data_IF_295902430531
#
_entry.id   IF_295902430531
#
_cell.length_a   1.000
_cell.length_b   1.000
_cell.length_c   1.000
_cell.angle_alpha   90.00
_cell.angle_beta   90.00
_cell.angle_gamma   90.00
#
_symmetry.space_group_name_H-M   'P 1'
#
loop_
_entity.id
_entity.type
_entity.pdbx_description
1 polymer ?
#
# COMPACT_ATOMS: atom_id res chain seq x y z
N UNK A 1 -2.30 3.92 -7.70
CA UNK A 1 -3.62 3.42 -7.87
C UNK A 1 -4.33 3.62 -6.51
N UNK A 2 -3.88 3.21 -5.39
CA UNK A 2 -4.21 3.00 -4.03
C UNK A 2 -4.13 4.59 -3.86
N UNK A 3 -2.89 5.13 -3.54
CA UNK A 3 -3.07 6.21 -3.13
C UNK A 3 -3.50 7.49 -3.85
N UNK A 4 -3.61 7.26 -5.32
CA UNK A 4 -4.36 8.27 -6.36
C UNK A 4 -5.86 8.19 -5.90
N UNK A 5 -6.40 6.94 -5.68
CA UNK A 5 -7.96 7.01 -5.25
C UNK A 5 -8.04 7.53 -3.83
N UNK A 6 -7.29 7.34 -2.70
CA UNK A 6 -6.92 7.90 -1.82
C UNK A 6 -7.06 9.70 -1.91
N UNK A 7 -6.34 9.95 -2.29
CA UNK A 7 -5.93 11.64 -3.07
C UNK A 7 -7.24 12.08 -3.45
N UNK A 8 -7.86 11.52 -4.63
CA UNK A 8 -9.14 12.01 -5.14
C UNK A 8 -10.47 11.94 -4.28
N UNK A 9 -10.50 11.02 -3.38
CA UNK A 9 -12.09 10.41 -2.16
C UNK A 9 -11.63 11.40 -0.78
N UNK A 10 -10.45 12.08 -0.89
CA UNK A 10 -10.49 12.38 0.81
C UNK A 10 -10.39 14.31 0.02
N UNK A 11 -10.05 15.00 -1.46
CA UNK A 11 -9.61 15.72 -1.51
C UNK A 11 -8.39 16.53 -1.19
N UNK A 12 -7.21 15.32 -1.16
CA UNK A 12 -5.95 15.82 -0.12
C UNK A 12 -5.07 16.33 -1.23
N UNK A 13 -6.10 17.12 -2.85
CA UNK A 13 -4.90 18.34 -3.36
C UNK A 13 -5.48 19.41 -2.85
N UNK A 14 -6.56 19.64 -1.84
CA UNK A 14 -7.03 20.49 -1.33
C UNK A 14 -6.02 20.83 -0.11
N UNK A 15 -5.30 21.81 0.28
CA UNK A 15 -4.14 22.12 1.49
C UNK A 15 -4.89 23.59 2.17
N UNK A 16 -5.37 23.27 3.19
CA UNK A 16 -5.65 24.80 3.96
C UNK A 16 -4.91 24.85 5.25
N UNK A 17 -4.04 25.84 5.56
CA UNK A 17 -2.95 26.45 6.08
C UNK A 17 -4.08 27.85 7.04
N UNK A 18 -4.22 27.69 8.61
CA UNK A 18 -4.46 28.36 9.18
C UNK A 18 -3.60 30.00 9.02
N UNK A 19 -3.52 30.86 8.98
CA UNK A 19 -2.60 32.13 8.85
C UNK A 19 -2.77 32.68 10.14
N UNK A 20 -1.64 33.39 10.72
CA UNK A 20 -1.24 33.76 12.25
C UNK A 20 -0.61 35.06 12.07
N UNK A 21 -0.52 36.37 12.71
CA UNK A 21 0.10 37.37 12.69
C UNK A 21 1.49 37.28 12.98
N UNK A 22 2.20 36.34 13.63
CA UNK A 22 2.82 36.19 13.94
C UNK A 22 3.58 34.25 13.56
N UNK A 23 4.22 34.15 12.75
CA UNK A 23 3.76 32.76 12.04
C UNK A 23 4.44 31.72 12.50
N UNK A 24 5.95 31.89 14.25
CA UNK A 24 6.39 31.06 14.52
C UNK A 24 5.48 30.93 16.24
N UNK A 25 5.72 31.74 17.17
CA UNK A 25 5.36 32.09 18.22
C UNK A 25 3.35 32.19 18.32
N UNK A 26 2.71 32.25 17.84
CA UNK A 26 1.16 32.39 17.71
C UNK A 26 0.79 31.23 17.33
N UNK A 27 1.53 30.42 16.51
CA UNK A 27 0.98 28.92 16.64
C UNK A 27 1.07 28.21 17.66
N UNK A 28 2.44 27.79 18.15
CA UNK A 28 2.30 27.35 20.01
C UNK A 28 1.66 28.21 20.46
N UNK A 29 1.21 29.69 21.35
CA UNK A 29 0.53 29.88 22.23
C UNK A 29 -0.90 29.63 21.71
N UNK A 30 -1.10 29.36 20.25
CA UNK A 30 -2.41 29.30 20.24
C UNK A 30 -3.02 27.87 20.69
N UNK A 31 -1.70 26.69 20.70
CA UNK A 31 -1.91 25.27 20.73
C UNK A 31 -1.78 25.49 22.49
N UNK A 32 -1.41 26.13 22.94
CA UNK A 32 -1.16 26.29 24.80
C UNK A 32 -2.48 26.76 25.43
N UNK A 33 -3.01 27.75 24.42
CA UNK A 33 -4.59 28.05 25.25
C UNK A 33 -5.70 26.84 24.33
N UNK A 34 -5.29 25.71 23.78
CA UNK A 34 -6.56 24.94 23.08
C UNK A 34 -6.96 25.12 22.25
N UNK A 35 -6.22 26.09 21.30
CA UNK A 35 -7.84 27.03 20.19
C UNK A 35 -6.94 26.36 19.14
N UNK A 36 -7.54 25.74 18.00
CA UNK A 36 -6.82 25.18 16.92
C UNK A 36 -8.13 25.51 15.85
N UNK A 37 -7.72 26.36 15.42
CA UNK A 37 -8.65 26.86 14.07
C UNK A 37 -8.71 25.93 13.19
N UNK A 38 -10.08 25.20 12.87
CA UNK A 38 -10.39 24.22 11.80
C UNK A 38 -11.27 24.87 10.54
N UNK A 39 -11.00 24.47 9.57
CA UNK A 39 -11.37 24.33 8.22
C UNK A 39 -11.59 23.64 7.49
N UNK A 40 -12.59 22.82 6.94
CA UNK A 40 -12.83 21.82 5.76
C UNK A 40 -13.50 22.34 4.68
N UNK A 41 -12.70 22.43 3.70
CA UNK A 41 -12.72 22.63 2.54
C UNK A 41 -13.49 21.49 1.43
N UNK A 42 -14.35 21.15 0.73
CA UNK A 42 -15.51 20.00 0.48
C UNK A 42 -15.03 20.22 -0.89
N UNK A 43 -14.74 21.51 -1.76
CA UNK A 43 -14.52 21.03 -2.98
C UNK A 43 -14.10 22.71 -2.82
N UNK A 44 -12.83 22.67 -4.12
CA UNK A 44 -11.95 23.80 -4.44
C UNK A 44 -11.20 23.59 -5.75
N UNK A 45 -11.59 23.75 -7.18
CA UNK A 45 -11.77 23.69 -8.37
C UNK A 45 -11.05 25.17 -9.12
N UNK A 46 -10.00 25.35 -9.11
CA UNK A 46 -10.02 26.42 -9.59
C UNK A 46 -10.10 25.99 -11.16
N UNK A 47 -10.83 27.17 -12.11
CA UNK A 47 -11.00 26.66 -13.83
C UNK A 47 -9.48 27.73 -13.85
N UNK A 48 -9.21 28.62 -13.36
CA UNK A 48 -8.08 29.55 -14.49
C UNK A 48 -6.81 28.84 -13.07
N UNK A 49 -5.65 28.49 -14.16
CA UNK A 49 -4.33 28.40 -13.70
C UNK A 49 -3.79 29.28 -12.73
N UNK A 50 -4.05 30.24 -12.85
CA UNK A 50 -3.53 31.77 -11.89
C UNK A 50 -4.32 31.09 -10.14
N UNK A 51 -5.64 30.39 -10.22
CA UNK A 51 -6.30 31.08 -9.26
C UNK A 51 -5.98 29.46 -8.09
N UNK A 52 -5.00 28.76 -8.55
CA UNK A 52 -4.88 28.21 -7.59
C UNK A 52 -4.36 28.17 -6.08
N UNK A 53 -4.19 29.46 -5.74
CA UNK A 53 -4.11 30.15 -4.17
C UNK A 53 -5.20 30.78 -3.91
N UNK A 54 -6.24 30.98 -2.93
CA UNK A 54 -6.85 31.72 -2.38
C UNK A 54 -6.66 32.17 -0.60
N UNK A 55 -7.10 33.06 -0.11
CA UNK A 55 -7.09 33.59 0.98
C UNK A 55 -9.23 33.68 1.50
N UNK A 56 -9.00 32.82 2.43
CA UNK A 56 -10.06 33.10 3.38
C UNK A 56 -10.46 33.80 4.51
N UNK A 57 -10.75 34.53 4.64
CA UNK A 57 -11.64 35.19 5.87
C UNK A 57 -12.58 35.04 6.34
N UNK A 58 -13.09 34.80 7.84
CA UNK A 58 -14.03 34.74 8.55
C UNK A 58 -14.50 35.36 8.57
N UNK A 59 -15.68 35.60 8.57
CA UNK A 59 -17.07 36.55 8.71
C UNK A 59 -17.11 36.97 10.16
N UNK A 60 -18.15 37.64 10.35
CA UNK A 60 -18.20 38.82 11.58
C UNK A 60 -19.64 37.58 12.02
N UNK A 61 -20.91 37.07 11.23
CA UNK A 61 -21.72 36.23 11.18
C UNK A 61 -20.83 34.55 11.42
N UNK A 62 -21.75 33.65 12.81
CA UNK A 62 -21.32 32.59 12.30
C UNK A 62 -21.27 31.36 11.35
N UNK A 63 -20.36 30.98 10.33
CA UNK A 63 -20.23 30.26 9.15
C UNK A 63 -20.76 31.13 7.97
N UNK A 64 -20.12 32.65 7.63
CA UNK A 64 -20.12 33.80 6.96
C UNK A 64 -18.20 33.55 6.66
N UNK A 65 -17.83 33.57 5.02
CA UNK A 65 -16.58 33.95 4.68
C UNK A 65 -16.79 34.51 3.75
N UNK A 66 -15.50 35.27 3.68
CA UNK A 66 -15.07 35.94 2.24
C UNK A 66 -13.80 34.84 1.50
N UNK A 67 -13.83 35.55 0.34
CA UNK A 67 -12.45 34.73 -0.54
C UNK A 67 -11.95 35.88 -1.23
N UNK A 68 -10.64 35.99 -1.33
CA UNK A 68 -10.15 37.02 -1.34
C UNK A 68 -9.12 36.27 -2.76
N UNK A 69 -8.52 36.73 -3.72
CA UNK A 69 -7.45 36.55 -4.81
C UNK A 69 -6.62 37.52 -4.82
N UNK A 70 -5.26 37.96 -4.97
CA UNK A 70 -4.57 38.83 -5.07
C UNK A 70 -5.09 40.21 -4.00
N UNK A 71 -5.46 40.15 -3.20
CA UNK A 71 -6.24 40.86 -2.24
C UNK A 71 -7.85 41.66 -2.62
N UNK A 72 -7.81 41.48 -3.60
CA UNK A 72 -9.34 41.81 -4.14
C UNK A 72 -10.51 40.62 -3.55
N UNK A 73 -11.56 40.98 -3.14
CA UNK A 73 -12.65 39.64 -2.68
C UNK A 73 -13.53 39.44 -3.75
N UNK A 74 -13.32 37.73 -3.99
CA UNK A 74 -13.58 37.25 -5.25
C UNK A 74 -15.04 36.52 -4.66
N UNK A 75 -15.46 36.15 -3.51
CA UNK A 75 -16.42 36.01 -3.36
C UNK A 75 -16.94 35.88 -2.14
N UNK A 76 -18.10 36.06 -1.49
CA UNK A 76 -18.71 36.27 0.05
C UNK A 76 -19.77 34.75 -0.33
N UNK A 77 -19.82 34.28 0.57
CA UNK A 77 -20.37 32.83 0.60
C UNK A 77 -20.56 32.66 2.57
N UNK A 78 -21.48 31.15 2.53
CA UNK A 78 -21.63 30.67 3.74
C UNK A 78 -21.53 29.23 3.94
N UNK A 79 -21.33 28.43 4.49
CA UNK A 79 -20.75 27.27 4.75
C UNK A 79 -21.90 26.21 4.39
N UNK A 80 -21.96 25.14 3.92
CA UNK A 80 -22.70 24.36 3.69
C UNK A 80 -23.46 24.56 1.63
N UNK A 81 -23.26 25.88 0.99
CA UNK A 81 -23.28 26.24 -0.18
C UNK A 81 -22.23 25.84 -1.01
N UNK A 82 -22.85 25.32 -2.07
CA UNK A 82 -21.89 25.13 -3.21
C UNK A 82 -21.57 26.24 -4.29
N UNK A 83 -20.59 27.22 -4.63
CA UNK A 83 -20.58 28.05 -5.16
C UNK A 83 -19.94 28.16 -6.86
N UNK A 84 -19.91 28.34 -7.86
CA UNK A 84 -19.82 27.95 -8.57
C UNK A 84 -19.36 29.21 -9.57
N UNK A 85 -18.56 29.93 -9.95
CA UNK A 85 -18.12 31.38 -10.96
C UNK A 85 -17.57 30.63 -11.89
N UNK A 86 -17.05 31.74 -13.15
CA UNK A 86 -16.35 31.55 -14.26
C UNK A 86 -14.68 30.57 -13.81
N UNK A 87 -14.25 31.82 -12.67
CA UNK A 87 -12.65 31.22 -12.65
C UNK A 87 -12.97 29.92 -11.77
N UNK A 88 -13.97 29.41 -10.65
CA UNK A 88 -13.82 28.67 -9.61
C UNK A 88 -14.77 28.03 -9.22
N UNK A 89 -14.57 26.76 -8.48
CA UNK A 89 -15.93 26.00 -7.94
C UNK A 89 -15.27 25.22 -6.75
N UNK A 90 -16.64 26.17 -5.29
CA UNK A 90 -15.96 26.50 -3.81
C UNK A 90 -17.07 25.74 -2.82
N UNK A 91 -16.87 24.95 -2.40
CA UNK A 91 -17.86 24.72 -1.27
C UNK A 91 -16.92 24.56 0.29
N UNK A 92 -17.50 24.60 0.96
CA UNK A 92 -17.18 24.11 2.78
C UNK A 92 -17.61 23.34 3.53
N UNK A 93 -17.41 22.68 3.93
CA UNK A 93 -18.24 21.60 5.02
C UNK A 93 -18.07 21.96 5.96
N UNK A 94 -16.95 22.71 6.74
CA UNK A 94 -17.09 22.70 8.22
C UNK A 94 -15.90 24.15 8.24
N UNK A 95 -16.63 24.73 9.09
CA UNK A 95 -15.43 26.22 9.67
C UNK A 95 -15.44 26.35 10.92
N UNK A 96 -14.69 26.34 11.61
CA UNK A 96 -14.92 26.57 13.39
C UNK A 96 -13.41 27.74 13.51
N UNK A 97 -13.75 28.66 13.66
CA UNK A 97 -12.49 29.66 13.81
C UNK A 97 -13.30 31.25 13.95
N UNK A 98 -12.59 31.68 14.71
CA UNK A 98 -12.81 32.93 15.22
C UNK A 98 -13.00 34.08 13.88
N UNK A 99 -14.02 35.07 14.00
CA UNK A 99 -14.04 36.30 13.37
C UNK A 99 -13.22 36.82 13.12
N UNK A 100 -12.98 37.15 11.92
CA UNK A 100 -11.06 37.82 11.33
C UNK A 100 -9.72 36.88 11.07
N UNK A 101 -9.81 35.41 11.56
CA UNK A 101 -8.97 34.55 11.08
C UNK A 101 -8.92 34.26 9.42
N UNK A 102 -7.46 34.21 9.22
CA UNK A 102 -7.62 33.90 7.84
C UNK A 102 -6.82 32.35 7.58
N UNK A 103 -7.14 31.86 6.44
CA UNK A 103 -6.76 30.47 6.24
C UNK A 103 -6.21 30.79 4.64
N UNK A 104 -4.96 30.09 4.36
CA UNK A 104 -4.53 30.24 3.02
C UNK A 104 -4.80 28.62 2.67
N UNK A 105 -5.51 28.75 1.60
CA UNK A 105 -6.33 27.40 0.55
C UNK A 105 -5.61 27.65 -0.93
N UNK A 106 -4.93 26.49 -0.58
CA UNK A 106 -3.86 26.21 -2.22
C UNK A 106 -4.49 24.66 -2.46
N UNK A 107 -4.30 24.61 -4.20
CA UNK A 107 -4.67 23.35 -4.65
C UNK A 107 -3.38 23.04 -5.60
N UNK A 108 -2.96 21.77 -4.64
CA UNK A 108 -1.42 21.04 -5.68
C UNK A 108 -2.17 20.11 -6.65
N UNK A 109 -1.40 19.81 -7.43
CA UNK A 109 -1.29 18.64 -8.30
C UNK A 109 -1.44 17.72 -7.92
N UNK A 110 -2.57 16.62 -8.26
CA UNK A 110 -2.78 15.30 -8.42
C UNK A 110 -1.30 14.87 -7.76
N UNK A 111 -0.40 14.89 -8.96
CA UNK A 111 1.02 13.96 -8.62
C UNK A 111 1.79 14.27 -7.16
N UNK A 112 1.78 15.96 -6.57
CA UNK A 112 2.48 16.18 -5.92
C UNK A 112 1.77 15.48 -4.45
N UNK A 113 0.35 15.69 -4.38
CA UNK A 113 -0.41 15.32 -3.65
C UNK A 113 -0.35 13.38 -2.90
N UNK A 114 -0.35 13.08 -4.08
CA UNK A 114 0.32 11.21 -3.99
C UNK A 114 1.79 11.41 -3.17
N UNK A 115 2.72 12.09 -3.96
CA UNK A 115 4.10 12.04 -3.39
C UNK A 115 4.36 12.37 -2.16
N UNK A 116 3.69 13.48 -1.56
CA UNK A 116 3.75 13.96 0.07
C UNK A 116 2.85 12.76 0.70
N UNK A 117 1.67 12.22 0.24
CA UNK A 117 0.92 11.69 0.94
C UNK A 117 1.71 10.22 1.41
N UNK A 118 2.78 10.25 0.42
CA UNK A 118 4.02 8.48 -0.49
C UNK A 118 5.28 8.45 0.74
N UNK A 119 5.37 9.77 1.59
CA UNK A 119 6.32 10.12 2.21
C UNK A 119 6.10 9.79 3.59
N UNK A 120 4.65 10.18 3.80
CA UNK A 120 4.23 10.26 5.17
C UNK A 120 3.59 8.84 5.72
N UNK A 121 3.62 8.45 4.75
CA UNK A 121 3.05 6.85 4.94
C UNK A 121 4.21 5.75 4.90
N UNK A 122 4.36 5.04 6.78
CA UNK A 122 5.01 4.05 6.72
C UNK A 122 3.86 2.91 6.73
N UNK A 123 5.18 1.70 5.93
CA UNK A 123 4.51 0.25 5.39
C UNK A 123 5.67 -0.61 6.09
N UNK A 124 5.20 -1.28 6.79
CA UNK A 124 5.69 -2.18 7.75
C UNK A 124 5.39 -3.26 7.90
N UNK A 125 6.20 -4.65 7.66
CA UNK A 125 5.83 -5.91 8.35
C UNK A 125 5.78 -6.34 9.97
N UNK A 126 4.86 -6.33 10.55
CA UNK A 126 4.50 -6.79 11.52
C UNK A 126 4.84 -8.23 12.32
N UNK A 127 6.62 -8.58 11.77
CA UNK A 127 6.71 -9.74 12.44
C UNK A 127 7.53 -10.52 11.50
N UNK A 128 8.42 -11.09 12.03
CA UNK A 128 9.48 -12.24 10.57
C UNK A 128 7.87 -13.22 10.10
N UNK A 129 7.67 -13.43 8.97
CA UNK A 129 7.01 -14.45 8.48
C UNK A 129 5.60 -14.51 9.16
N UNK A 130 5.13 -13.19 9.55
CA UNK A 130 3.61 -13.04 9.91
C UNK A 130 2.54 -12.75 8.95
N UNK A 131 3.10 -12.47 7.45
CA UNK A 131 2.22 -11.50 6.50
C UNK A 131 1.30 -10.54 6.60
N UNK A 132 1.52 -9.78 8.25
CA UNK A 132 0.61 -8.48 8.35
C UNK A 132 1.33 -7.46 8.40
N UNK A 133 0.60 -6.79 7.40
CA UNK A 133 0.99 -5.39 7.10
C UNK A 133 0.70 -4.54 7.80
N UNK A 134 1.61 -3.57 8.35
CA UNK A 134 0.87 -1.94 9.08
C UNK A 134 0.94 -1.12 8.21
N UNK A 135 0.17 -0.14 8.32
CA UNK A 135 0.08 0.68 7.63
C UNK A 135 -0.02 2.07 8.43
N UNK A 136 0.87 2.74 9.04
CA UNK A 136 0.89 3.68 9.75
C UNK A 136 1.17 5.42 9.09
N UNK A 137 0.77 6.14 9.82
CA UNK A 137 0.80 7.83 9.26
C UNK A 137 0.77 8.63 10.69
N UNK A 138 1.98 9.85 10.54
CA UNK A 138 1.86 10.63 11.27
C UNK A 138 1.30 12.43 10.60
N UNK A 139 0.73 12.60 11.34
CA UNK A 139 0.14 14.12 11.09
C UNK A 139 -0.51 14.93 12.26
N UNK A 140 -0.83 16.37 11.83
CA UNK A 140 -1.57 17.05 12.98
C UNK A 140 -2.91 17.00 13.47
N UNK A 141 -3.62 16.67 12.25
CA UNK A 141 -5.01 16.90 12.74
C UNK A 141 -5.37 15.09 12.62
N UNK A 142 -6.20 14.62 14.35
CA UNK A 142 -5.92 12.85 13.92
C UNK A 142 -6.86 12.50 13.52
N UNK A 143 -8.55 12.93 12.86
CA UNK A 143 -9.34 12.81 12.11
C UNK A 143 -9.65 12.30 10.65
N UNK A 144 -8.35 13.58 10.46
CA UNK A 144 -7.66 13.30 9.25
C UNK A 144 -7.32 12.33 9.16
N UNK A 145 -5.77 12.27 9.70
CA UNK A 145 -4.54 11.07 9.45
C UNK A 145 -5.77 9.47 9.72
N UNK A 146 -6.80 9.66 10.72
CA UNK A 146 -7.88 8.45 10.81
C UNK A 146 -8.16 7.93 9.58
N UNK A 147 -9.09 9.43 8.57
CA UNK A 147 -9.26 8.84 7.75
C UNK A 147 -8.71 8.34 6.53
N UNK A 148 -7.80 9.07 6.32
CA UNK A 148 -6.32 8.52 5.68
C UNK A 148 -6.31 7.03 5.44
N UNK A 149 -5.44 6.56 6.28
CA UNK A 149 -5.14 4.96 7.00
C UNK A 149 -6.14 4.51 6.56
N UNK A 150 -7.64 4.76 6.86
CA UNK A 150 -9.26 3.90 6.59
C UNK A 150 -9.37 3.78 4.80
N UNK A 151 -9.04 4.96 4.27
CA UNK A 151 -9.26 4.99 2.93
C UNK A 151 -8.01 3.84 2.06
N UNK A 152 -6.67 4.40 2.36
CA UNK A 152 -5.76 3.77 1.99
C UNK A 152 -6.01 1.64 2.20
N UNK A 153 -6.24 1.42 3.46
CA UNK A 153 -6.55 0.21 3.81
C UNK A 153 -8.06 -0.32 2.94
N UNK A 154 -8.90 0.23 2.87
CA UNK A 154 -9.93 0.05 2.35
C UNK A 154 -10.06 -0.21 0.80
N UNK A 155 -9.15 0.76 -0.13
CA UNK A 155 -9.09 1.42 -1.18
C UNK A 155 -7.75 0.04 -1.91
N UNK A 156 -6.71 -0.83 -1.13
CA UNK A 156 -5.93 -1.54 -1.00
C UNK A 156 -7.01 -2.98 -1.06
N UNK A 157 -7.52 -2.78 -0.30
CA UNK A 157 -8.69 -4.08 -0.49
C UNK A 157 -9.32 -4.43 -1.67
N UNK A 158 -9.84 -2.89 -1.83
CA UNK A 158 -10.70 -3.34 -3.23
C UNK A 158 -10.18 -3.47 -4.40
N UNK A 159 -8.79 -2.91 -4.62
CA UNK A 159 -7.54 -3.23 -5.28
C UNK A 159 -7.29 -4.38 -5.59
N UNK A 160 -7.18 -5.28 -4.37
CA UNK A 160 -6.53 -6.70 -4.21
C UNK A 160 -7.38 -7.64 -4.85
N UNK A 161 -8.78 -7.70 -4.36
CA UNK A 161 -10.67 -7.62 -5.06
C UNK A 161 -10.08 -7.92 -6.54
N UNK A 162 -10.13 -6.63 -6.50
CA UNK A 162 -10.23 -6.55 -8.47
C UNK A 162 -9.24 -7.10 -9.51
N UNK A 163 -7.84 -7.27 -8.68
CA UNK A 163 -6.89 -7.71 -9.22
C UNK A 163 -7.32 -9.64 -9.35
N UNK A 164 -7.35 -9.98 -8.18
CA UNK A 164 -8.13 -11.45 -8.01
C UNK A 164 -9.14 -11.97 -8.93
N UNK A 165 -10.08 -10.59 -9.08
CA UNK A 165 -11.21 -11.22 -10.16
C UNK A 165 -10.94 -10.89 -11.61
N UNK A 166 -9.93 -10.04 -11.79
CA UNK A 166 -9.53 -10.18 -13.33
C UNK A 166 -8.28 -11.14 -13.43
N UNK A 167 -7.61 -11.63 -12.40
CA UNK A 167 -6.68 -13.15 -12.35
C UNK A 167 -7.40 -14.28 -13.27
N UNK A 168 -8.62 -14.43 -11.99
CA UNK A 168 -9.61 -15.71 -12.25
C UNK A 168 -10.24 -15.74 -13.60
N UNK A 169 -10.84 -14.04 -14.56
CA UNK A 169 -11.02 -14.26 -15.41
C UNK A 169 -10.18 -14.49 -16.62
N UNK A 170 -9.15 -14.30 -16.78
CA UNK A 170 -8.43 -14.40 -17.77
C UNK A 170 -7.93 -15.54 -17.80
N UNK A 171 -8.27 -16.12 -16.67
CA UNK A 171 -7.63 -17.98 -16.20
C UNK A 171 -8.79 -18.49 -16.86
N UNK A 172 -10.44 -18.29 -16.67
CA UNK A 172 -11.34 -18.64 -16.92
C UNK A 172 -11.65 -18.20 -18.98
N UNK A 173 -11.26 -17.58 -19.48
CA UNK A 173 -11.11 -17.25 -20.69
C UNK A 173 -10.09 -18.51 -21.48
N UNK A 174 -9.11 -18.52 -20.78
CA UNK A 174 -7.87 -19.80 -21.25
C UNK A 174 -8.64 -21.24 -21.26
N UNK A 175 -9.61 -21.37 -20.32
CA UNK A 175 -10.37 -22.60 -20.19
C UNK A 175 -11.23 -22.90 -21.11
N UNK A 176 -12.10 -21.75 -21.18
CA UNK A 176 -13.35 -21.83 -22.08
C UNK A 176 -12.77 -22.12 -23.44
N UNK A 177 -11.75 -21.62 -23.54
CA UNK A 177 -10.94 -22.05 -25.36
C UNK A 177 -10.68 -23.56 -25.26
N UNK A 178 -10.07 -23.82 -24.08
CA UNK A 178 -9.60 -25.49 -23.93
C UNK A 178 -10.18 -26.45 -24.02
N UNK A 179 -11.51 -25.89 -23.02
CA UNK A 179 -12.53 -27.34 -22.91
C UNK A 179 -13.21 -27.82 -24.23
N UNK A 180 -13.59 -27.59 -25.06
CA UNK A 180 -13.83 -27.87 -26.05
C UNK A 180 -13.05 -28.84 -27.28
N UNK A 181 -12.05 -28.50 -27.57
CA UNK A 181 -10.81 -29.43 -28.05
C UNK A 181 -10.75 -30.39 -27.29
N UNK A 182 -10.54 -30.65 -25.71
CA UNK A 182 -10.65 -31.55 -24.78
C UNK A 182 -11.66 -32.45 -24.60
N UNK A 183 -12.81 -32.04 -25.00
CA UNK A 183 -14.16 -32.75 -25.31
C UNK A 183 -14.03 -33.26 -26.88
N UNK A 184 -13.34 -32.59 -27.77
CA UNK A 184 -13.50 -33.57 -28.97
C UNK A 184 -12.59 -34.22 -28.55
N UNK A 185 -11.18 -34.09 -28.34
CA UNK A 185 -10.38 -35.55 -28.67
C UNK A 185 -11.34 -36.96 -27.16
N UNK A 186 -11.74 -36.12 -26.11
CA UNK A 186 -12.75 -37.33 -25.35
C UNK A 186 -13.37 -37.91 -26.44
N UNK A 187 -14.08 -37.38 -27.27
CA UNK A 187 -15.21 -37.98 -27.50
C UNK A 187 -14.39 -39.02 -29.18
N UNK A 188 -13.27 -38.28 -30.03
CA UNK A 188 -12.47 -39.01 -30.63
C UNK A 188 -11.94 -40.45 -29.98
N UNK A 189 -11.21 -40.17 -28.92
CA UNK A 189 -10.76 -41.52 -28.01
C UNK A 189 -11.91 -42.50 -27.95
N UNK A 190 -13.53 -42.14 -27.43
CA UNK A 190 -14.16 -43.24 -26.72
C UNK A 190 -14.39 -43.74 -28.68
N UNK A 191 -14.79 -43.32 -29.24
CA UNK A 191 -15.18 -43.77 -30.86
C UNK A 191 -14.01 -44.56 -31.38
N UNK A 192 -12.66 -44.47 -31.41
CA UNK A 192 -11.51 -45.22 -31.95
C UNK A 192 -11.18 -45.71 -30.84
N UNK A 193 -11.61 -46.37 -29.71
CA UNK A 193 -11.67 -47.46 -28.56
C UNK A 193 -12.35 -48.72 -28.69
N UNK A 194 -14.10 -47.62 -29.01
CA UNK A 194 -14.87 -48.05 -29.39
C UNK A 194 -15.05 -49.15 -30.88
N UNK A 195 -14.52 -48.70 -31.74
CA UNK A 195 -14.52 -49.20 -33.36
C UNK A 195 -13.36 -50.45 -32.88
N UNK A 196 -12.09 -49.80 -32.59
CA UNK A 196 -11.26 -51.24 -32.38
C UNK A 196 -11.54 -52.31 -31.16
N UNK A 197 -12.43 -52.13 -30.29
CA UNK A 197 -13.37 -53.23 -29.56
C UNK A 197 -14.43 -54.16 -30.58
N UNK A 198 -14.82 -53.41 -31.11
CA UNK A 198 -15.81 -53.90 -32.61
C UNK A 198 -14.87 -54.91 -33.66
N UNK A 199 -13.44 -54.25 -33.83
CA UNK A 199 -12.98 -55.24 -35.11
C UNK A 199 -12.11 -56.44 -34.35
N UNK A 200 -11.82 -56.26 -32.79
CA UNK A 200 -10.72 -57.12 -32.36
C UNK A 200 -11.17 -58.32 -31.30
N UNK A 201 -12.47 -58.20 -31.16
CA UNK A 201 -13.10 -59.30 -30.22
C UNK A 201 -12.52 -58.53 -28.62
N UNK A 202 -12.66 -58.43 -27.35
CA UNK A 202 -12.57 -57.95 -26.20
C UNK A 202 -10.87 -58.67 -26.33
N UNK A 203 -9.96 -57.65 -25.82
CA UNK A 203 -8.84 -57.96 -25.53
C UNK A 203 -8.46 -57.77 -23.98
N UNK A 204 -8.47 -58.80 -22.76
CA UNK A 204 -7.99 -58.74 -22.09
C UNK A 204 -6.67 -58.32 -21.91
N UNK A 205 -6.67 -57.38 -20.70
CA UNK A 205 -5.03 -56.88 -20.40
C UNK A 205 -4.53 -57.56 -19.28
N UNK A 206 -3.53 -58.06 -18.97
CA UNK A 206 -2.80 -58.83 -18.49
C UNK A 206 -2.62 -57.53 -17.20
N UNK A 207 -2.43 -57.97 -15.28
CA UNK A 207 -2.24 -57.28 -14.19
C UNK A 207 -1.80 -56.11 -14.12
N UNK A 208 -0.51 -56.31 -14.79
CA UNK A 208 1.25 -55.44 -15.24
C UNK A 208 0.82 -54.18 -16.54
N UNK A 209 0.06 -54.79 -17.60
CA UNK A 209 -0.73 -54.13 -18.25
C UNK A 209 -1.24 -52.89 -17.97
N UNK A 210 -2.23 -53.27 -17.30
CA UNK A 210 -3.47 -52.45 -16.49
C UNK A 210 -2.72 -51.66 -15.37
N UNK A 211 -1.69 -52.06 -14.65
CA UNK A 211 -1.21 -51.22 -13.22
C UNK A 211 0.37 -50.30 -14.33
N UNK A 212 0.27 -50.59 -15.46
CA UNK A 212 1.24 -49.64 -16.28
C UNK A 212 0.25 -48.39 -16.59
N UNK A 213 -0.85 -49.06 -17.39
CA UNK A 213 -1.69 -47.92 -17.61
C UNK A 213 -2.34 -47.03 -16.67
N UNK A 214 -2.16 -47.42 -15.65
CA UNK A 214 -3.31 -46.66 -14.64
C UNK A 214 -1.80 -45.40 -13.77
N UNK A 215 -0.44 -46.02 -14.23
CA UNK A 215 0.70 -45.12 -13.75
C UNK A 215 0.36 -43.88 -14.83
N UNK A 216 0.47 -44.11 -16.14
CA UNK A 216 0.89 -43.42 -17.06
C UNK A 216 -0.35 -42.07 -17.53
N UNK A 217 -1.86 -42.55 -16.76
CA UNK A 217 -3.10 -42.11 -17.02
C UNK A 217 -2.52 -41.05 -15.62
N UNK A 218 -2.14 -41.36 -14.58
CA UNK A 218 -2.00 -40.56 -13.32
C UNK A 218 -0.66 -39.38 -13.91
N UNK A 219 0.67 -39.96 -14.27
CA UNK A 219 1.68 -39.04 -14.78
C UNK A 219 1.27 -38.14 -15.50
N UNK A 220 0.10 -38.13 -17.18
CA UNK A 220 -0.71 -37.10 -17.72
C UNK A 220 -1.45 -36.28 -17.07
N UNK A 221 -2.21 -36.66 -16.15
CA UNK A 221 -2.63 -35.80 -15.49
C UNK A 221 -2.35 -35.00 -14.61
N UNK A 222 -0.91 -35.72 -13.81
CA UNK A 222 0.14 -34.74 -12.89
C UNK A 222 0.35 -33.61 -14.07
N UNK A 223 1.14 -33.93 -15.70
CA UNK A 223 1.20 -32.91 -16.19
C UNK A 223 0.87 -32.16 -16.50
N UNK A 224 -0.80 -32.51 -17.01
CA UNK A 224 -1.85 -31.53 -17.06
C UNK A 224 -1.66 -30.34 -16.11
N UNK A 225 -1.89 -30.69 -14.68
CA UNK A 225 -1.87 -29.97 -13.75
C UNK A 225 -1.12 -29.09 -13.70
N UNK A 226 0.36 -29.76 -13.93
CA UNK A 226 1.46 -28.56 -14.30
C UNK A 226 1.52 -27.27 -15.04
N UNK A 227 1.44 -27.81 -16.43
CA UNK A 227 0.47 -26.93 -17.14
C UNK A 227 -0.05 -26.12 -16.97
N UNK A 228 -1.52 -26.24 -16.39
CA UNK A 228 -2.14 -25.49 -15.75
C UNK A 228 -1.62 -24.49 -14.64
N UNK A 229 -0.67 -24.95 -13.92
CA UNK A 229 -0.35 -24.40 -12.88
C UNK A 229 0.73 -23.02 -13.71
N UNK A 230 1.53 -24.11 -14.82
CA UNK A 230 2.62 -23.04 -15.41
C UNK A 230 2.04 -21.65 -15.92
N UNK A 231 0.17 -21.81 -17.29
CA UNK A 231 -0.11 -20.70 -17.22
C UNK A 231 -0.44 -19.72 -16.18
N UNK A 232 -1.06 -19.98 -14.63
CA UNK A 232 -1.03 -18.86 -13.89
C UNK A 232 0.51 -18.88 -13.35
N UNK A 233 1.14 -19.23 -13.59
CA UNK A 233 2.09 -18.79 -12.99
C UNK A 233 3.29 -17.85 -13.83
N UNK A 234 3.36 -17.95 -15.09
CA UNK A 234 3.39 -16.78 -16.02
C UNK A 234 3.24 -15.86 -16.15
N UNK A 235 1.77 -15.72 -15.54
CA UNK A 235 1.17 -13.99 -15.53
C UNK A 235 1.54 -13.59 -14.53
N UNK A 236 2.15 -14.02 -13.10
CA UNK A 236 2.72 -13.62 -12.01
C UNK A 236 4.43 -13.50 -11.63
N UNK A 237 4.68 -14.23 -12.57
CA UNK A 237 6.37 -14.06 -12.22
C UNK A 237 7.09 -14.54 -13.54
N UNK A 238 8.64 -13.60 -13.93
CA UNK A 238 9.32 -14.15 -15.27
C UNK A 238 9.65 -15.57 -15.14
N UNK A 239 10.39 -16.02 -16.44
CA UNK A 239 10.86 -17.46 -16.39
C UNK A 239 12.33 -17.48 -15.32
N UNK A 240 12.70 -16.69 -14.75
CA UNK A 240 14.12 -17.17 -14.27
C UNK A 240 13.67 -17.10 -13.05
N UNK A 241 12.28 -16.61 -12.66
CA UNK A 241 11.38 -16.93 -11.02
C UNK A 241 12.14 -18.28 -10.40
N UNK A 242 12.33 -18.33 -9.04
CA UNK A 242 12.55 -19.88 -8.66
C UNK A 242 11.28 -21.04 -8.67
N UNK A 243 10.29 -20.50 -8.32
CA UNK A 243 9.07 -20.92 -8.30
C UNK A 243 8.54 -21.85 -9.76
N UNK A 244 8.98 -20.94 -11.59
CA UNK A 244 9.10 -21.16 -12.29
C UNK A 244 10.13 -22.45 -12.59
N UNK A 245 11.12 -22.30 -11.82
CA UNK A 245 12.35 -23.43 -13.03
C UNK A 245 11.95 -24.45 -12.08
N UNK A 246 11.09 -24.37 -10.71
CA UNK A 246 11.11 -25.44 -10.13
C UNK A 246 9.95 -26.15 -10.70
N UNK A 247 9.06 -25.83 -11.65
CA UNK A 247 8.27 -26.42 -11.97
C UNK A 247 8.26 -26.66 -12.75
N UNK A 248 9.19 -26.16 -14.14
CA UNK A 248 9.52 -26.85 -15.23
C UNK A 248 10.78 -28.09 -15.13
N UNK A 249 11.50 -27.78 -13.80
CA UNK A 249 12.09 -29.16 -13.23
C UNK A 249 11.19 -30.75 -12.95
N UNK A 250 10.09 -30.19 -12.18
CA UNK A 250 9.16 -31.10 -11.81
C UNK A 250 8.48 -32.26 -13.04
N UNK A 251 8.20 -31.03 -14.21
CA UNK A 251 7.80 -31.43 -15.22
C UNK A 251 8.46 -32.21 -15.65
N UNK A 252 9.92 -32.09 -15.73
CA UNK A 252 11.13 -32.85 -17.03
C UNK A 252 11.13 -34.54 -16.02
N UNK A 253 11.08 -34.42 -14.75
CA UNK A 253 11.25 -35.48 -14.20
C UNK A 253 10.04 -36.44 -14.51
N UNK A 254 9.13 -35.65 -14.39
CA UNK A 254 7.36 -36.51 -14.46
C UNK A 254 7.36 -36.91 -16.27
N UNK A 255 8.00 -36.11 -17.20
CA UNK A 255 8.53 -36.37 -18.83
C UNK A 255 8.93 -37.70 -18.59
N UNK A 256 10.49 -37.70 -17.84
CA UNK A 256 11.07 -38.83 -17.87
C UNK A 256 10.62 -40.31 -17.76
N UNK A 257 9.96 -40.27 -16.42
CA UNK A 257 9.19 -41.37 -16.07
C UNK A 257 7.87 -41.54 -16.99
N UNK A 258 7.57 -41.15 -17.81
CA UNK A 258 6.23 -41.07 -19.30
C UNK A 258 7.63 -41.82 -20.00
N UNK A 259 8.71 -41.26 -20.37
CA UNK A 259 8.98 -42.18 -21.11
C UNK A 259 9.32 -43.48 -20.75
N UNK A 260 9.96 -43.79 -19.78
CA UNK A 260 10.06 -45.36 -19.05
C UNK A 260 9.05 -46.27 -19.01
N UNK A 261 7.94 -45.96 -18.67
CA UNK A 261 7.11 -46.66 -18.86
C UNK A 261 6.64 -46.56 -20.43
N UNK A 262 6.46 -45.56 -21.25
CA UNK A 262 6.22 -45.90 -22.63
C UNK A 262 6.86 -46.98 -23.17
N UNK A 263 8.17 -47.44 -22.74
CA UNK A 263 9.25 -48.21 -23.33
C UNK A 263 9.14 -49.76 -22.59
N UNK A 264 8.28 -49.95 -21.47
CA UNK A 264 7.31 -51.08 -21.17
C UNK A 264 6.78 -51.35 -22.04
N UNK A 265 5.42 -50.99 -22.39
CA UNK A 265 4.32 -50.94 -22.76
C UNK A 265 4.77 -51.04 -24.22
N UNK A 266 5.53 -50.85 -24.79
CA UNK A 266 6.25 -50.82 -26.40
C UNK A 266 6.78 -52.66 -26.42
N UNK A 267 7.34 -53.44 -25.13
CA UNK A 267 7.46 -54.70 -25.15
C UNK A 267 5.89 -55.77 -25.22
N UNK A 268 5.35 -55.63 -24.81
CA UNK A 268 3.90 -56.11 -25.11
C UNK A 268 3.54 -56.51 -26.33
N UNK A 269 2.54 -57.39 -26.62
CA UNK A 269 1.80 -57.98 -27.84
C UNK A 269 1.16 -56.72 -28.75
N UNK A 270 1.30 -56.45 -30.41
CA UNK A 270 1.00 -55.83 -30.96
C UNK A 270 -0.48 -55.28 -30.54
N UNK A 271 -1.51 -56.30 -30.27
CA UNK A 271 -3.15 -56.15 -29.58
C UNK A 271 -3.05 -55.84 -28.14
N UNK A 272 -2.58 -55.68 -27.34
CA UNK A 272 -2.38 -55.44 -26.14
C UNK A 272 -1.91 -54.32 -25.87
N UNK A 273 -0.70 -53.56 -26.51
CA UNK A 273 -0.07 -52.21 -27.22
C UNK A 273 -1.38 -51.42 -27.59
N UNK A 274 -1.68 -51.61 -28.26
CA UNK A 274 -3.21 -50.86 -28.76
C UNK A 274 -4.66 -50.56 -28.10
N UNK A 275 -5.02 -51.42 -27.89
CA UNK A 275 -5.79 -51.25 -26.43
C UNK A 275 -5.50 -50.12 -25.18
N UNK A 276 -4.18 -50.61 -24.63
CA UNK A 276 -3.50 -49.79 -23.68
C UNK A 276 -3.07 -48.74 -24.02
N UNK A 277 -2.86 -47.98 -25.63
CA UNK A 277 -2.68 -46.68 -25.97
C UNK A 277 -4.45 -46.27 -26.60
N UNK A 278 -5.32 -46.97 -26.72
CA UNK A 278 -6.67 -46.27 -26.63
C UNK A 278 -7.32 -45.93 -25.63
N UNK A 279 -7.12 -47.03 -24.84
CA UNK A 279 -7.31 -47.24 -23.42
C UNK A 279 -7.00 -45.67 -22.63
N UNK A 280 -5.60 -45.68 -22.53
CA UNK A 280 -4.78 -44.73 -22.02
C UNK A 280 -5.34 -43.28 -22.83
N UNK A 281 -5.35 -43.34 -23.81
CA UNK A 281 -5.91 -41.40 -24.84
C UNK A 281 -7.35 -41.28 -24.54
N UNK A 282 -8.57 -42.36 -24.15
CA UNK A 282 -9.71 -42.16 -23.53
C UNK A 282 -9.69 -41.68 -22.27
N UNK A 283 -8.92 -42.27 -21.27
CA UNK A 283 -8.90 -42.24 -19.93
C UNK A 283 -8.29 -40.71 -19.19
N UNK A 284 -7.25 -40.38 -19.92
CA UNK A 284 -6.39 -39.14 -20.18
C UNK A 284 -7.21 -37.94 -20.52
N UNK A 285 -7.82 -38.13 -21.23
CA UNK A 285 -8.88 -36.87 -22.02
C UNK A 285 -9.97 -36.89 -20.95
N UNK A 286 -10.68 -38.10 -20.58
CA UNK A 286 -11.91 -38.00 -19.51
C UNK A 286 -11.13 -36.88 -18.39
N UNK A 287 -10.19 -37.91 -17.65
CA UNK A 287 -9.45 -37.29 -16.32
C UNK A 287 -9.42 -35.47 -16.88
N UNK A 288 -8.46 -35.27 -17.57
CA UNK A 288 -8.71 -33.83 -17.70
C UNK A 288 -9.19 -33.15 -18.39
N UNK A 289 -10.47 -33.32 -19.03
CA UNK A 289 -11.70 -33.00 -18.94
C UNK A 289 -12.64 -32.69 -17.73
N UNK A 290 -12.25 -33.78 -16.96
CA UNK A 290 -12.49 -33.37 -15.10
C UNK A 290 -11.80 -32.55 -14.71
N UNK A 291 -10.79 -32.58 -14.64
CA UNK A 291 -9.98 -31.66 -13.98
C UNK A 291 -9.99 -30.04 -14.39
N UNK A 292 -10.64 -29.71 -15.61
CA UNK A 292 -10.67 -28.39 -16.29
C UNK A 292 -11.94 -27.70 -16.09
N UNK A 293 -13.05 -29.25 -15.87
CA UNK A 293 -14.27 -28.34 -15.24
C UNK A 293 -14.22 -27.82 -14.00
N UNK A 294 -13.43 -28.95 -13.31
CA UNK A 294 -13.32 -28.15 -11.90
C UNK A 294 -12.87 -26.96 -11.69
N UNK A 295 -11.69 -27.20 -12.17
CA UNK A 295 -10.92 -25.73 -12.25
C UNK A 295 -11.56 -24.36 -12.64
N UNK A 296 -12.60 -24.64 -13.99
CA UNK A 296 -13.42 -23.43 -14.09
C UNK A 296 -14.62 -23.50 -13.16
N UNK A 297 -14.90 -24.27 -12.32
CA UNK A 297 -15.84 -24.18 -11.29
C UNK A 297 -15.51 -23.14 -10.45
N UNK A 298 -14.06 -23.29 -9.45
CA UNK A 298 -13.38 -23.06 -8.72
C UNK A 298 -13.21 -21.65 -9.16
N UNK A 299 -11.99 -21.50 -10.01
CA UNK A 299 -12.26 -19.78 -10.89
C UNK A 299 -13.70 -19.15 -10.50
N UNK A 300 -14.73 -19.61 -11.16
CA UNK A 300 -16.29 -19.22 -11.44
C UNK A 300 -16.32 -18.35 -9.95
N UNK A 301 -16.33 -19.49 -8.79
CA UNK A 301 -16.46 -19.14 -7.57
C UNK A 301 -15.72 -18.21 -7.12
N UNK A 302 -14.70 -18.01 -7.57
CA UNK A 302 -13.08 -16.83 -7.05
C UNK A 302 -13.97 -15.75 -7.69
N UNK A 303 -14.42 -15.76 -8.67
CA UNK A 303 -14.89 -14.47 -9.66
C UNK A 303 -16.18 -13.95 -8.94
N UNK A 304 -16.97 -14.95 -8.94
CA UNK A 304 -18.33 -14.35 -8.31
C UNK A 304 -18.05 -14.06 -6.78
N UNK A 305 -17.39 -14.39 -5.97
CA UNK A 305 -17.21 -14.30 -4.38
C UNK A 305 -16.62 -12.94 -4.19
N UNK A 306 -15.81 -12.31 -5.27
CA UNK A 306 -14.95 -10.94 -4.87
C UNK A 306 -13.99 -11.35 -3.80
N UNK A 307 -13.31 -12.33 -3.32
CA UNK A 307 -12.69 -12.61 -2.22
C UNK A 307 -11.49 -11.99 -2.81
N UNK A 308 -10.89 -11.52 -1.88
CA UNK A 308 -9.48 -10.87 -1.77
C UNK A 308 -8.50 -12.13 -1.22
N UNK A 309 -7.65 -12.24 -1.40
CA UNK A 309 -6.39 -12.75 -0.35
C UNK A 309 -5.85 -12.05 1.19
N UNK A 310 -6.29 -10.89 1.15
CA UNK A 310 -5.77 -9.66 1.82
C UNK A 310 -7.29 -9.20 2.63
N UNK A 311 -7.40 -9.15 4.33
CA UNK A 311 -8.66 -8.76 5.11
C UNK A 311 -7.65 -7.04 6.01
N UNK A 312 -8.81 -6.75 6.26
CA UNK A 312 -8.74 -5.67 7.46
C UNK A 312 -8.43 -6.44 8.90
N UNK A 313 -7.71 -6.83 9.70
CA UNK A 313 -7.71 -6.58 10.78
C UNK A 313 -8.22 -5.91 11.65
N UNK A 314 -7.71 -4.41 11.83
CA UNK A 314 -7.74 -3.72 12.87
C UNK A 314 -8.22 -2.59 12.07
N UNK A 315 -9.53 -1.73 12.86
CA UNK A 315 -9.49 -0.44 12.37
C UNK A 315 -8.53 0.67 12.40
N UNK A 316 -8.34 1.64 11.78
CA UNK A 316 -7.67 2.60 11.80
C UNK A 316 -7.54 3.49 13.61
N UNK A 317 -6.88 3.32 14.22
CA UNK A 317 -6.50 4.00 15.17
C UNK A 317 -5.63 4.81 15.49
N UNK A 318 -6.15 5.83 16.06
CA UNK A 318 -4.98 7.04 16.52
C UNK A 318 -4.64 6.88 17.97
N UNK A 319 -3.30 7.40 18.09
CA UNK A 319 -2.37 6.93 19.28
C UNK A 319 -3.10 8.18 20.35
N UNK A 320 -3.38 8.15 21.47
CA UNK A 320 -3.99 9.68 22.21
C UNK A 320 -2.17 10.27 22.67
N UNK A 321 -1.06 9.50 22.50
CA UNK A 321 0.33 10.16 22.76
C UNK A 321 0.53 11.14 21.53
N UNK A 322 1.11 12.05 21.88
CA UNK A 322 1.95 12.68 20.56
C UNK A 322 3.10 12.45 20.31
N UNK A 323 3.38 11.59 18.91
CA UNK A 323 4.75 10.94 18.46
C UNK A 323 6.11 11.81 18.72
N UNK A 324 5.90 13.48 18.57
CA UNK A 324 6.82 14.83 17.81
C UNK A 324 5.99 15.73 18.67
N UNK A 325 6.56 16.75 19.06
CA UNK A 325 7.86 16.24 19.29
C UNK A 325 8.17 15.65 20.86
N UNK A 326 8.99 14.93 21.22
CA UNK A 326 9.72 14.21 21.89
C UNK A 326 9.84 15.01 23.32
N UNK A 327 8.94 15.00 24.09
CA UNK A 327 9.48 16.42 25.88
C UNK A 327 10.61 15.97 26.23
N UNK A 328 10.57 15.37 26.38
CA UNK A 328 11.99 14.54 27.38
C UNK A 328 13.36 15.02 25.99
N UNK A 329 13.08 15.25 25.27
CA UNK A 329 14.02 15.26 24.26
C UNK A 329 14.65 17.26 24.52
N UNK A 330 13.22 17.45 24.15
CA UNK A 330 13.18 19.18 23.92
C UNK A 330 14.19 19.83 25.14
N UNK A 331 13.35 18.90 26.28
CA UNK A 331 13.40 19.79 27.96
C UNK A 331 15.34 19.61 28.26
N UNK A 332 15.86 18.10 27.92
CA UNK A 332 17.17 18.16 27.67
C UNK A 332 17.82 19.13 26.85
N UNK A 333 17.42 19.13 25.77
CA UNK A 333 18.10 20.21 25.07
C UNK A 333 18.14 21.93 25.54
N UNK A 334 17.34 22.13 25.81
CA UNK A 334 16.79 23.36 26.40
C UNK A 334 17.60 23.40 27.92
N UNK A 335 17.78 22.53 28.50
CA UNK A 335 18.69 22.79 29.74
C UNK A 335 20.13 22.55 29.38
N UNK A 336 20.46 21.73 28.28
CA UNK A 336 21.89 21.79 27.69
C UNK A 336 22.47 23.90 26.82
N UNK A 337 21.60 24.08 25.93
CA UNK A 337 21.66 25.27 25.68
C UNK A 337 21.53 26.50 26.99
N UNK A 338 20.84 26.49 27.95
CA UNK A 338 20.94 27.00 29.23
C UNK A 338 22.19 27.26 29.87
N UNK A 339 22.55 26.03 30.16
CA UNK A 339 23.70 25.87 30.77
C UNK A 339 24.91 26.34 29.67
N UNK A 340 24.78 26.38 28.77
CA UNK A 340 25.77 26.92 27.41
C UNK A 340 25.59 28.29 27.57
N UNK A 341 24.53 28.86 27.67
CA UNK A 341 24.54 30.64 27.61
C UNK A 341 24.74 31.39 29.27
N UNK A 342 24.44 30.30 30.62
CA UNK A 342 25.35 30.65 31.83
C UNK A 342 26.68 30.49 31.83
N UNK A 343 26.84 29.71 31.09
CA UNK A 343 28.55 29.84 31.41
C UNK A 343 29.08 31.00 30.24
N UNK A 344 28.59 30.95 29.17
CA UNK A 344 29.37 32.85 28.47
C UNK A 344 28.77 33.57 28.59
N UNK A 345 27.27 33.67 29.81
CA UNK A 345 27.49 34.79 30.51
C UNK A 345 28.11 35.26 31.68
N UNK A 346 28.68 34.14 32.78
CA UNK A 346 29.09 34.36 33.21
C UNK A 346 30.94 34.42 32.90
N UNK A 347 31.37 33.98 32.11
CA UNK A 347 32.63 34.54 31.44
C UNK A 347 32.47 35.47 31.11
N UNK A 348 31.47 36.24 30.05
CA UNK A 348 31.48 37.38 29.78
C UNK A 348 31.38 38.88 31.06
N UNK A 349 30.77 38.38 31.90
CA UNK A 349 30.67 39.26 32.89
C UNK A 349 32.14 39.17 33.75
N UNK A 350 32.68 38.12 33.95
CA UNK A 350 34.23 38.10 34.29
C UNK A 350 35.73 39.08 33.47
N UNK A 351 35.01 38.71 32.18
CA UNK A 351 35.86 39.20 31.26
C UNK A 351 35.82 41.28 31.21
N UNK A 352 34.35 41.28 31.71
CA UNK A 352 34.12 42.40 31.81
C UNK A 352 34.21 43.54 33.45
N UNK A 353 34.57 42.64 34.01
CA UNK A 353 34.39 43.27 35.51
C UNK A 353 35.93 43.28 35.37
N UNK A 354 36.82 44.17 35.29
CA UNK A 354 38.28 44.47 35.75
C UNK A 354 38.19 45.36 36.89
N UNK A 355 38.03 43.92 38.31
CA UNK A 355 38.43 44.85 39.13
C UNK A 355 40.16 44.07 39.47
N UNK A 356 40.88 44.26 40.67
CA UNK A 356 42.05 43.70 40.89
C UNK A 356 42.12 42.85 41.88
N UNK A 357 42.06 41.42 41.22
CA UNK A 357 42.30 40.36 41.87
C UNK A 357 43.00 40.00 42.90
N UNK A 358 44.55 41.00 42.93
CA UNK A 358 45.13 40.49 43.75
C UNK A 358 46.38 41.61 44.14
N UNK A 359 47.22 41.14 44.87
CA UNK A 359 48.09 42.42 45.23
C UNK A 359 49.58 42.53 44.42
N UNK A 360 49.89 41.86 43.77
CA UNK A 360 50.64 41.88 42.71
C UNK A 360 50.36 42.99 41.69
N UNK A 361 49.33 42.88 41.01
CA UNK A 361 48.76 44.11 40.32
C UNK A 361 48.74 45.55 40.77
N UNK A 362 48.52 45.80 41.97
CA UNK A 362 48.52 46.79 43.09
C UNK A 362 50.20 47.30 42.92
N UNK A 363 50.97 46.30 42.88
CA UNK A 363 52.68 46.08 43.23
C UNK A 363 53.30 46.90 41.58
N UNK A 364 52.91 46.30 40.60
CA UNK A 364 53.28 47.28 39.10
C UNK A 364 52.47 48.51 38.88
N UNK A 365 50.91 48.69 39.50
CA UNK A 365 50.92 49.86 39.24
C UNK A 365 51.57 51.12 41.04
N UNK A 366 52.52 50.38 41.64
CA UNK A 366 53.21 51.71 42.15
C UNK A 366 52.73 51.55 43.79
N UNK A 367 51.59 51.12 43.94
CA UNK A 367 50.49 51.75 45.04
C UNK A 367 51.01 50.57 45.83
N UNK A 368 51.24 51.50 47.54
CA UNK A 368 51.50 50.68 48.70
C UNK A 368 50.41 49.79 49.74
N UNK A 369 50.45 48.28 49.38
CA UNK A 369 49.37 47.48 50.00
C UNK A 369 50.01 47.24 51.49
N UNK A 370 48.68 48.06 51.85
CA UNK A 370 48.99 48.02 53.92
C UNK A 370 48.21 46.75 54.80
N UNK A 371 47.83 45.88 53.72
CA UNK A 371 47.44 44.74 54.45
C UNK A 371 47.17 43.59 53.63
N UNK A 372 47.40 42.28 53.52
CA UNK A 372 47.35 41.30 52.92
C UNK A 372 46.44 39.93 53.80
N UNK A 373 45.37 39.63 53.07
CA UNK A 373 44.53 38.85 53.70
C UNK A 373 44.70 37.33 53.99
N UNK A 374 46.31 37.20 54.24
CA UNK A 374 46.76 35.56 54.11
C UNK A 374 45.96 35.64 55.49
N UNK A 375 45.24 35.71 56.38
CA UNK A 375 45.06 35.17 57.36
C UNK A 375 44.16 34.74 57.97
N UNK A 376 42.82 34.37 56.86
CA UNK A 376 41.85 33.28 57.07
C UNK A 376 42.10 32.59 56.08
N UNK A 377 42.60 31.53 56.28
CA UNK A 377 42.25 30.09 56.08
C UNK A 377 40.73 29.23 56.86
#
# INVERSE_FOLDING_TARGET
MVLSNTVEQLNLTTVVEPQFSIPFLSKGIHRLMGYEPQLSVSLFEPKNPQMKEVILEVGENAGEFSLFFADEKVLEGSIGKKYQTEDFSFEISELEAKPGQLFKIKKNDVLLAISTLQKQISVTDSGKQTSIIEISINGENKAQIKKIVKSVSENYLLQNIVRNSAEASKSLEFLSKQLPEIKARLSESENNLNEFRLKNESVDLSLEAKSALDTIVQLEADLNELTLKESEISQKFTRNHPAYVALIDKRKVLNEEKIRLNKQVERLPTTQKEVIRLTRDLEVSQQIYIQLLNKMQELEIVKASAIGNVRILDEAQVFPNAVSPRKMIVVALAFMLGLIFASITAIAKTLLHRGIEGTSELDVLGLPTYADDSIFK
#
